data_IF_555364057517
#
_entry.id   IF_555364057517
#
_cell.length_a   1.000
_cell.length_b   1.000
_cell.length_c   1.000
_cell.angle_alpha   90.00
_cell.angle_beta   90.00
_cell.angle_gamma   90.00
#
_symmetry.space_group_name_H-M   'P 1'
#
loop_
_entity.id
_entity.type
_entity.pdbx_description
1 polymer ?
#
# COMPACT_ATOMS: atom_id res chain seq x y z
N UNK A 1 7.25 20.73 -1.91
CA UNK A 1 5.67 20.24 -2.07
C UNK A 1 5.77 20.12 -3.59
N UNK A 2 5.19 19.51 -4.75
CA UNK A 2 5.02 19.72 -6.04
C UNK A 2 3.69 18.61 -6.19
N UNK A 3 2.46 19.09 -5.32
CA UNK A 3 1.37 19.50 -6.41
C UNK A 3 1.68 20.14 -7.02
N UNK A 4 1.12 20.42 -8.10
CA UNK A 4 1.09 21.13 -9.19
C UNK A 4 0.08 22.64 -9.14
N UNK A 5 -0.85 21.96 -8.59
CA UNK A 5 -2.10 22.68 -8.38
C UNK A 5 -2.69 22.65 -7.10
N UNK A 6 -3.49 23.47 -6.42
CA UNK A 6 -3.98 23.83 -5.14
C UNK A 6 -4.84 22.90 -5.23
N UNK A 7 -5.00 21.98 -4.32
CA UNK A 7 -5.78 21.05 -4.05
C UNK A 7 -4.90 19.22 -3.63
N UNK A 8 -3.66 19.51 -4.40
CA UNK A 8 -2.91 18.49 -4.87
C UNK A 8 -2.20 17.36 -3.62
N UNK A 9 -2.71 16.34 -3.44
CA UNK A 9 -2.56 15.16 -1.92
C UNK A 9 -0.98 15.09 -2.40
N UNK A 10 -0.40 14.99 -1.75
CA UNK A 10 1.51 14.67 -1.44
C UNK A 10 1.39 12.85 -1.28
N UNK A 11 2.69 12.49 -1.92
CA UNK A 11 2.80 10.69 -1.81
C UNK A 11 2.52 10.33 -0.42
N UNK A 12 2.95 11.26 0.50
CA UNK A 12 3.04 10.85 2.03
C UNK A 12 1.64 10.63 1.95
N UNK A 13 1.10 11.58 2.22
CA UNK A 13 -0.48 11.78 2.55
C UNK A 13 -1.73 10.72 1.73
N UNK A 14 -1.07 10.61 0.53
CA UNK A 14 -2.07 9.02 -0.20
C UNK A 14 -1.81 7.74 0.46
N UNK A 15 0.00 7.81 0.69
CA UNK A 15 0.29 6.38 2.06
C UNK A 15 -0.57 6.42 3.27
N UNK A 16 -0.57 7.31 3.78
CA UNK A 16 -1.29 7.81 5.00
C UNK A 16 -2.56 6.88 4.97
N UNK A 17 -3.53 7.62 3.73
CA UNK A 17 -4.73 7.22 3.45
C UNK A 17 -5.15 5.59 3.65
N UNK A 18 -4.41 4.85 2.60
CA UNK A 18 -4.47 3.55 2.65
C UNK A 18 -3.79 2.72 4.26
N UNK A 19 -3.02 3.51 4.66
CA UNK A 19 -3.01 2.49 6.20
C UNK A 19 -3.44 3.10 7.18
N UNK A 20 -4.24 4.23 6.80
CA UNK A 20 -5.18 4.79 7.78
C UNK A 20 -6.26 3.66 7.74
N UNK A 21 -7.06 3.12 6.29
CA UNK A 21 -7.96 2.41 6.20
C UNK A 21 -7.48 0.57 6.87
N UNK A 22 -6.03 0.51 7.00
CA UNK A 22 -5.59 -0.73 7.50
C UNK A 22 -5.62 -0.63 8.66
N UNK A 23 -5.29 0.30 9.28
CA UNK A 23 -5.48 0.72 11.16
C UNK A 23 -6.71 -0.03 11.42
N UNK A 24 -7.92 1.05 10.03
CA UNK A 24 -9.12 0.89 10.54
C UNK A 24 -9.89 -0.79 10.68
N UNK A 25 -9.67 -1.00 9.45
CA UNK A 25 -9.84 -2.80 9.31
C UNK A 25 -9.08 -3.80 10.78
N UNK A 26 -8.14 -3.31 11.04
CA UNK A 26 -7.31 -4.00 12.00
C UNK A 26 -8.05 -3.79 13.46
N UNK A 27 -8.63 -2.75 13.78
CA UNK A 27 -8.94 -2.58 14.85
C UNK A 27 -11.12 -3.10 14.92
N UNK A 28 -11.75 -3.07 13.51
CA UNK A 28 -13.01 -3.25 13.69
C UNK A 28 -13.30 -5.15 13.38
N UNK A 29 -12.31 -5.62 13.03
CA UNK A 29 -12.10 -6.81 12.47
C UNK A 29 -10.34 -7.65 13.52
N UNK A 30 -10.72 -8.00 14.61
CA UNK A 30 -9.43 -8.69 15.08
C UNK A 30 -9.20 -9.65 15.08
N UNK A 31 -7.74 -10.06 14.48
CA UNK A 31 -7.54 -12.00 13.94
C UNK A 31 -8.33 -12.25 12.74
N UNK A 32 -9.17 -11.36 11.99
CA UNK A 32 -9.47 -11.92 10.89
C UNK A 32 -8.97 -11.36 9.63
N UNK A 33 -8.47 -11.97 8.60
CA UNK A 33 -8.12 -12.14 7.25
C UNK A 33 -9.33 -10.75 6.49
N UNK A 34 -8.21 -9.39 6.24
CA UNK A 34 -9.20 -8.15 5.51
C UNK A 34 -8.51 -8.05 4.32
N UNK A 35 -9.53 -7.87 3.12
CA UNK A 35 -8.42 -7.16 2.04
C UNK A 35 -9.02 -5.61 1.73
N UNK A 36 -8.27 -4.60 1.60
CA UNK A 36 -8.08 -3.81 1.22
C UNK A 36 -7.51 -3.18 -0.62
N UNK A 37 -8.53 -3.24 -1.39
CA UNK A 37 -8.53 -3.20 -2.93
C UNK A 37 -8.36 -1.73 -3.17
N UNK A 38 -7.32 -1.53 -3.87
CA UNK A 38 -7.25 0.38 -4.12
C UNK A 38 -6.42 0.56 -5.46
N UNK A 39 -6.10 0.88 -6.11
CA UNK A 39 -5.95 1.35 -7.25
C UNK A 39 -4.10 1.57 -7.07
N UNK A 40 -2.93 1.47 -8.25
CA UNK A 40 -1.81 1.14 -8.16
C UNK A 40 -1.21 2.47 -7.32
N UNK A 41 -0.83 3.66 -7.72
CA UNK A 41 -0.41 4.96 -7.24
C UNK A 41 -0.25 4.76 -5.51
N UNK A 42 -1.81 4.71 -5.05
CA UNK A 42 -2.27 4.53 -3.60
C UNK A 42 -1.09 3.56 -2.87
N UNK A 43 -1.45 2.22 -3.47
CA UNK A 43 -0.94 0.85 -2.67
C UNK A 43 0.97 1.05 -3.10
N UNK A 44 0.80 1.79 -3.99
CA UNK A 44 2.75 1.87 -4.07
C UNK A 44 3.52 2.74 -3.37
N UNK A 45 2.46 4.16 -3.13
CA UNK A 45 3.13 5.08 -2.04
C UNK A 45 2.91 4.28 -0.68
N UNK A 46 1.80 3.70 -0.21
CA UNK A 46 1.80 3.35 1.01
C UNK A 46 2.84 1.85 0.77
N UNK A 47 3.28 1.01 -0.25
CA UNK A 47 4.30 0.17 0.15
C UNK A 47 5.46 0.86 0.14
N UNK A 48 5.96 1.96 -0.57
CA UNK A 48 7.21 2.38 -0.49
C UNK A 48 7.37 2.92 1.26
N UNK A 49 6.58 3.71 1.28
CA UNK A 49 6.24 3.77 2.47
C UNK A 49 6.84 3.04 3.75
N UNK A 50 5.79 1.69 3.83
CA UNK A 50 6.42 0.34 4.89
C UNK A 50 7.88 0.18 4.13
N UNK A 51 7.98 -0.02 3.21
CA UNK A 51 10.25 -0.40 2.89
C UNK A 51 10.51 0.72 3.52
N UNK A 52 10.02 1.49 4.37
CA UNK A 52 10.98 3.06 4.97
C UNK A 52 11.82 3.87 3.85
N UNK A 53 11.00 3.94 2.64
CA UNK A 53 11.72 5.08 1.65
C UNK A 53 11.08 6.22 1.91
N UNK A 54 11.94 7.39 1.59
CA UNK A 54 11.04 8.59 1.05
C UNK A 54 10.53 8.46 -0.08
N UNK A 55 9.34 9.44 0.46
CA UNK A 55 8.32 9.52 -0.22
C UNK A 55 7.96 10.44 -1.82
N UNK A 56 8.76 10.22 -2.71
CA UNK A 56 9.29 10.83 -3.90
C UNK A 56 9.08 10.04 -4.78
N UNK A 57 8.67 10.75 -6.26
CA UNK A 57 8.24 10.41 -7.24
C UNK A 57 9.64 9.47 -7.88
N UNK A 58 10.83 9.40 -7.57
CA UNK A 58 11.86 8.63 -7.76
C UNK A 58 11.33 6.96 -7.19
N UNK A 59 10.93 7.17 -6.29
CA UNK A 59 11.19 6.24 -5.48
C UNK A 59 9.40 5.04 -5.86
N UNK A 60 8.16 5.71 -6.29
CA UNK A 60 6.98 5.79 -6.46
C UNK A 60 7.58 4.58 -8.27
N UNK A 61 8.27 5.08 -8.73
CA UNK A 61 8.77 4.40 -9.96
C UNK A 61 9.70 3.16 -9.70
N UNK A 62 10.79 2.95 -8.69
CA UNK A 62 11.77 2.24 -8.49
C UNK A 62 11.40 0.99 -8.56
N UNK A 63 10.09 0.40 -8.30
CA UNK A 63 9.29 -0.55 -8.14
C UNK A 63 7.71 -0.52 -8.11
N UNK A 64 7.49 -1.55 -8.69
CA UNK A 64 5.81 -0.86 -9.39
C UNK A 64 4.98 -2.37 -8.64
N UNK A 65 3.90 -1.94 -8.20
CA UNK A 65 2.48 -3.14 -7.84
C UNK A 65 2.34 -3.69 -9.59
N UNK A 66 2.17 -4.71 -9.26
CA UNK A 66 1.37 -5.87 -10.26
C UNK A 66 0.10 -5.34 -10.11
N UNK A 67 -0.52 -5.42 -11.50
CA UNK A 67 -1.78 -5.65 -11.59
C UNK A 67 -2.43 -7.32 -11.11
N UNK A 68 -3.36 -7.06 -9.75
CA UNK A 68 -3.74 -7.97 -9.06
C UNK A 68 -2.57 -9.40 -8.38
N UNK A 69 -1.73 -8.55 -7.98
CA UNK A 69 -0.60 -8.55 -7.40
C UNK A 69 -1.13 -8.23 -5.86
N UNK A 70 -0.78 -8.95 -4.96
CA UNK A 70 -1.04 -8.56 -3.22
C UNK A 70 0.66 -8.32 -2.78
N UNK A 71 -0.06 -6.93 -1.82
CA UNK A 71 0.93 -6.93 -0.49
C UNK A 71 0.20 -7.19 1.04
N UNK A 72 0.71 -7.98 1.23
CA UNK A 72 0.46 -8.84 2.38
C UNK A 72 1.27 -8.22 3.25
N UNK A 73 0.39 -7.81 4.68
CA UNK A 73 0.81 -7.39 6.15
C UNK A 73 0.46 -8.47 7.67
N UNK A 74 1.52 -8.47 7.94
CA UNK A 74 1.17 -9.19 8.96
C UNK A 74 1.17 -7.74 10.04
N UNK A 75 0.07 -7.92 11.03
CA UNK A 75 0.19 -6.79 11.95
C UNK A 75 0.17 -7.60 13.36
N UNK A 76 0.46 -6.38 14.10
CA UNK A 76 0.60 -6.94 16.04
C UNK A 76 -0.25 -5.79 16.51
N UNK A 77 -1.73 -5.64 16.71
CA UNK A 77 -2.47 -5.21 16.86
C UNK A 77 -2.70 -3.74 15.57
N UNK A 78 -2.05 -2.69 15.46
CA UNK A 78 -2.02 -2.20 14.33
C UNK A 78 -1.24 -1.58 13.75
N UNK A 79 0.05 -2.49 14.57
CA UNK A 79 1.48 -2.30 14.05
C UNK A 79 1.99 -3.39 12.92
N UNK A 80 2.24 -2.51 11.73
CA UNK A 80 2.99 -3.86 11.05
C UNK A 80 3.74 -4.39 10.95
N UNK A 81 4.13 -5.39 11.64
CA UNK A 81 5.22 -6.11 11.71
C UNK A 81 6.10 -6.69 10.58
N UNK A 82 5.17 -7.22 9.46
CA UNK A 82 6.03 -7.69 8.21
C UNK A 82 5.12 -7.10 6.96
N UNK A 83 5.80 -7.53 5.75
CA UNK A 83 5.16 -6.78 4.27
C UNK A 83 6.01 -8.04 3.73
N UNK A 84 4.98 -8.89 2.92
CA UNK A 84 5.04 -9.65 1.55
C UNK A 84 4.36 -9.31 0.43
N UNK A 85 5.44 -9.26 -0.33
CA UNK A 85 5.02 -9.25 -1.84
C UNK A 85 4.84 -10.47 -2.55
N UNK A 86 3.17 -10.45 -3.11
CA UNK A 86 3.07 -11.79 -3.87
C UNK A 86 2.58 -11.06 -5.29
N UNK A 87 3.69 -11.48 -6.17
CA UNK A 87 3.20 -11.34 -7.41
C UNK A 87 1.94 -11.86 -8.21
N UNK A 88 1.42 -11.25 -9.27
CA UNK A 88 0.25 -11.84 -9.90
C UNK A 88 0.72 -13.22 -10.33
N UNK A 89 -0.64 -14.70 -9.91
CA UNK A 89 -0.38 -15.64 -9.92
C UNK A 89 -0.14 -15.46 -11.98
N UNK A 90 0.72 -16.47 -12.38
CA UNK A 90 1.04 -16.54 -13.61
C UNK A 90 -0.52 -17.91 -14.24
N UNK A 91 -1.63 -17.05 -14.61
CA UNK A 91 -2.63 -18.01 -15.51
C UNK A 91 -1.84 -19.02 -16.17
N UNK A 92 -1.96 -19.91 -16.36
CA UNK A 92 -1.84 -21.25 -17.29
C UNK A 92 -2.81 -20.85 -18.31
N UNK A 93 -2.28 -20.33 -19.15
CA UNK A 93 -3.31 -20.27 -20.79
C UNK A 93 -4.03 -21.69 -21.01
N UNK A 94 -5.80 -21.88 -20.64
CA UNK A 94 -5.87 -22.96 -21.20
C UNK A 94 -6.33 -23.50 -22.61
#
# INVERSE_FOLDING_TARGET
RRGTLDGDESIEALARRVLGVVDRLAREHPGEVSLCVSHADPLQAAWVLLDGRPQTEREMYHKQVGRAAILELDLNDVRVVAVSYLATPKLALL
#
